data_IF_838659605865
#
_entry.id   IF_838659605865
#
_cell.length_a   1.000
_cell.length_b   1.000
_cell.length_c   1.000
_cell.angle_alpha   90.00
_cell.angle_beta   90.00
_cell.angle_gamma   90.00
#
_symmetry.space_group_name_H-M   'P 1'
#
loop_
_entity.id
_entity.type
_entity.pdbx_description
1 polymer ?
#
# COMPACT_ATOMS: atom_id res chain seq x y z
N UNK A 1 -11.42 11.08 -7.93
CA UNK A 1 -10.87 10.02 -7.44
C UNK A 1 -11.22 8.74 -8.68
N UNK A 2 -10.09 8.01 -8.61
CA UNK A 2 -10.27 6.82 -9.72
C UNK A 2 -10.79 5.90 -8.56
N UNK A 3 -11.66 4.75 -9.11
CA UNK A 3 -11.93 3.45 -8.66
C UNK A 3 -11.40 2.27 -9.34
N UNK A 4 -11.00 1.21 -9.03
CA UNK A 4 -10.63 -0.06 -9.45
C UNK A 4 -11.83 -0.52 -10.08
N UNK A 5 -11.76 -1.14 -11.30
CA UNK A 5 -12.88 -1.99 -11.88
C UNK A 5 -12.07 -3.17 -12.00
N UNK A 6 -12.28 -4.43 -11.49
CA UNK A 6 -12.07 -5.98 -11.76
C UNK A 6 -12.37 -6.31 -13.16
N UNK A 7 -11.31 -7.26 -13.50
CA UNK A 7 -10.99 -7.48 -15.00
C UNK A 7 -12.39 -8.19 -15.59
N UNK A 8 -13.38 -9.14 -14.17
CA UNK A 8 -14.64 -9.61 -14.80
C UNK A 8 -15.51 -8.49 -15.40
N UNK A 9 -15.34 -7.06 -14.94
CA UNK A 9 -16.43 -5.94 -15.39
C UNK A 9 -15.89 -5.67 -17.18
N UNK A 10 -14.81 -5.69 -17.13
CA UNK A 10 -13.80 -4.93 -18.08
C UNK A 10 -14.09 -6.05 -19.81
N UNK A 11 -14.04 -7.08 -19.08
CA UNK A 11 -14.52 -8.19 -20.14
C UNK A 11 -15.99 -8.67 -20.80
N UNK A 12 -16.76 -7.75 -20.08
CA UNK A 12 -18.35 -7.49 -20.16
C UNK A 12 -18.64 -6.08 -20.26
N UNK A 13 -19.08 -5.64 -21.55
CA UNK A 13 -18.90 -4.22 -22.33
C UNK A 13 -20.47 -4.23 -21.84
N UNK A 14 -21.44 -4.70 -22.15
CA UNK A 14 -22.80 -4.79 -22.06
C UNK A 14 -23.01 -4.56 -19.70
N UNK A 15 -22.51 -4.84 -19.32
CA UNK A 15 -22.36 -4.99 -17.91
C UNK A 15 -22.02 -3.90 -17.76
N UNK A 16 -20.92 -3.08 -18.26
CA UNK A 16 -20.28 -2.28 -18.33
C UNK A 16 -21.19 -0.75 -18.92
N UNK A 17 -21.94 -0.88 -19.81
CA UNK A 17 -22.72 -0.01 -20.37
C UNK A 17 -23.77 0.20 -19.43
N UNK A 18 -24.77 -0.61 -19.23
CA UNK A 18 -25.75 -0.93 -18.14
C UNK A 18 -25.63 0.04 -17.16
N UNK A 19 -24.69 -0.33 -16.50
CA UNK A 19 -24.26 0.25 -14.91
C UNK A 19 -23.27 1.62 -15.34
N UNK A 20 -23.29 2.17 -16.62
CA UNK A 20 -22.83 3.88 -17.40
C UNK A 20 -22.02 3.94 -16.55
N UNK A 21 -20.56 2.85 -16.90
CA UNK A 21 -19.06 3.35 -16.64
C UNK A 21 -18.55 3.64 -17.94
N UNK A 22 -17.93 4.87 -17.44
CA UNK A 22 -17.21 5.35 -18.46
C UNK A 22 -16.47 4.63 -19.58
N UNK A 23 -16.65 5.12 -20.55
CA UNK A 23 -15.90 4.35 -22.01
C UNK A 23 -14.11 4.16 -21.96
N UNK A 24 -13.72 5.41 -21.10
CA UNK A 24 -12.18 4.81 -20.98
C UNK A 24 -11.89 4.33 -19.73
N UNK A 25 -12.90 3.90 -19.16
CA UNK A 25 -12.77 3.16 -17.54
C UNK A 25 -12.81 1.48 -18.27
N UNK A 26 -13.35 1.38 -19.46
CA UNK A 26 -13.73 -0.38 -20.31
C UNK A 26 -12.77 -0.88 -20.02
N UNK A 27 -11.36 -0.57 -20.51
CA UNK A 27 -10.10 -0.82 -20.43
C UNK A 27 -9.66 -1.32 -19.49
N UNK A 28 -8.86 -2.90 -18.87
CA UNK A 28 -8.51 -3.11 -17.91
C UNK A 28 -7.20 -2.01 -17.03
N UNK A 29 -7.37 -1.84 -15.85
CA UNK A 29 -6.26 -1.16 -15.48
C UNK A 29 -5.68 -1.77 -13.76
N UNK A 30 -4.36 -2.22 -13.86
CA UNK A 30 -4.24 -2.85 -12.46
C UNK A 30 -4.60 -1.82 -11.55
N UNK A 31 -4.30 -2.54 -10.50
CA UNK A 31 -4.32 -1.97 -9.32
C UNK A 31 -3.00 -0.86 -8.86
N UNK A 32 -1.53 -2.00 -9.45
CA UNK A 32 -0.50 -1.25 -8.96
C UNK A 32 -0.47 0.48 -10.25
N UNK A 33 -0.88 0.13 -10.85
CA UNK A 33 -0.56 1.00 -12.15
C UNK A 33 -1.91 2.11 -11.68
N UNK A 34 -2.76 1.98 -10.95
CA UNK A 34 -3.69 3.16 -10.72
C UNK A 34 -3.24 3.75 -9.51
N UNK A 35 -2.87 3.15 -8.61
CA UNK A 35 -2.18 3.43 -7.67
C UNK A 35 -0.85 4.66 -8.17
N UNK A 36 0.15 4.04 -9.10
CA UNK A 36 1.07 4.90 -9.30
C UNK A 36 0.81 6.56 -10.44
N UNK A 37 0.00 6.13 -10.55
CA UNK A 37 -0.73 7.51 -11.31
C UNK A 37 -1.49 8.10 -10.06
N UNK A 38 -1.96 7.64 -8.94
CA UNK A 38 -2.86 8.73 -7.96
C UNK A 38 -1.43 9.04 -6.79
N UNK A 39 -0.78 8.25 -6.86
CA UNK A 39 0.86 8.81 -6.71
C UNK A 39 1.29 10.16 -7.13
N UNK A 40 1.39 9.86 -8.43
CA UNK A 40 1.75 10.94 -9.26
C UNK A 40 1.08 12.24 -9.65
N UNK A 41 -0.12 11.74 -9.22
CA UNK A 41 -1.24 13.10 -9.56
C UNK A 41 -1.62 14.01 -7.49
N UNK A 42 -1.29 13.05 -6.86
CA UNK A 42 -0.71 13.79 -5.46
C UNK A 42 0.50 14.68 -4.93
N UNK A 43 1.87 14.07 -6.18
CA UNK A 43 3.05 14.66 -5.93
C UNK A 43 2.87 15.50 -6.67
N UNK A 44 2.72 15.73 -7.82
CA UNK A 44 2.42 17.15 -8.84
C UNK A 44 1.09 18.14 -8.49
N UNK A 45 0.96 17.84 -7.12
CA UNK A 45 0.33 18.77 -6.70
C UNK A 45 0.96 19.60 -5.21
N UNK A 46 2.66 19.24 -5.42
CA UNK A 46 2.97 19.50 -4.02
C UNK A 46 3.30 18.85 -2.81
N UNK A 47 2.27 17.73 -2.85
CA UNK A 47 1.91 16.66 -1.42
C UNK A 47 3.59 15.75 -1.77
N UNK A 48 4.13 15.97 0.19
CA UNK A 48 4.89 15.06 0.35
C UNK A 48 4.42 14.18 1.24
N UNK A 49 5.24 13.37 1.61
CA UNK A 49 5.24 11.70 2.22
C UNK A 49 6.16 11.04 2.56
N UNK A 50 6.15 10.86 4.03
CA UNK A 50 7.69 10.37 4.65
C UNK A 50 7.90 8.95 3.83
N UNK A 51 6.93 8.09 4.03
CA UNK A 51 7.36 6.39 3.61
C UNK A 51 5.85 6.01 2.20
N UNK A 52 6.01 5.58 1.09
CA UNK A 52 4.72 4.88 0.61
C UNK A 52 5.03 3.27 1.62
N UNK A 53 3.48 2.90 1.99
CA UNK A 53 3.22 1.39 2.43
C UNK A 53 2.14 1.09 1.81
N UNK A 54 2.89 -0.24 1.61
CA UNK A 54 1.72 -1.25 1.16
C UNK A 54 1.67 -2.76 1.39
N UNK A 55 0.63 -3.97 1.06
CA UNK A 55 0.49 -4.67 1.03
C UNK A 55 1.32 -6.08 0.11
N UNK A 56 1.04 -7.27 0.16
CA UNK A 56 1.66 -7.93 -0.72
C UNK A 56 1.24 -7.62 -1.95
N UNK A 57 -0.18 -7.67 -2.22
CA UNK A 57 -0.71 -7.46 -3.25
C UNK A 57 -0.29 -6.22 -4.49
N UNK A 58 0.48 -5.44 -3.66
CA UNK A 58 1.24 -4.58 -4.72
C UNK A 58 3.21 -4.95 -4.67
N UNK A 59 3.59 -5.30 -3.36
CA UNK A 59 4.90 -5.09 -3.05
C UNK A 59 5.61 -6.07 -3.54
N UNK A 60 4.61 -7.78 -4.38
CA UNK A 60 5.24 -8.52 -5.22
C UNK A 60 5.13 -8.33 -6.61
N UNK A 61 5.05 -7.12 -7.24
CA UNK A 61 5.12 -6.45 -8.18
C UNK A 61 6.60 -5.69 -8.44
N UNK A 62 7.81 -6.18 -9.14
CA UNK A 62 9.10 -5.78 -9.35
C UNK A 62 8.57 -4.62 -10.06
N UNK A 63 8.53 -4.32 -11.38
CA UNK A 63 7.60 -3.11 -11.68
C UNK A 63 7.13 -1.87 -10.74
N UNK A 64 6.43 -2.69 -9.74
CA UNK A 64 5.72 -1.55 -9.13
C UNK A 64 6.85 -0.78 -7.89
N UNK A 65 7.51 -1.75 -7.40
CA UNK A 65 8.74 -1.13 -6.70
C UNK A 65 9.93 -0.51 -6.87
N UNK A 66 10.18 -0.21 -8.32
CA UNK A 66 11.17 -0.26 -9.18
C UNK A 66 10.51 1.15 -9.68
N UNK A 67 8.93 1.43 -9.92
CA UNK A 67 8.43 2.46 -10.26
C UNK A 67 8.50 3.55 -8.90
N UNK A 68 8.37 2.75 -8.12
CA UNK A 68 8.94 4.18 -6.45
C UNK A 68 10.20 4.67 -6.38
N UNK A 69 10.76 3.63 -6.37
CA UNK A 69 12.20 3.87 -6.84
C UNK A 69 12.46 5.24 -7.12
N UNK A 70 11.88 4.92 -8.51
CA UNK A 70 12.21 5.62 -10.01
C UNK A 70 11.72 7.52 -9.89
N UNK A 71 10.81 7.48 -8.55
CA UNK A 71 10.44 8.34 -8.10
C UNK A 71 10.72 9.06 -7.45
N UNK A 72 12.09 8.73 -7.00
CA UNK A 72 12.60 9.14 -5.51
C UNK A 72 11.99 8.70 -3.76
N UNK A 73 11.05 7.84 -4.18
CA UNK A 73 10.20 7.63 -3.02
C UNK A 73 11.15 6.79 -2.03
N UNK A 74 10.93 6.90 -0.88
CA UNK A 74 10.79 5.97 0.33
C UNK A 74 9.66 5.20 0.26
N UNK A 75 9.66 3.37 0.22
CA UNK A 75 9.09 2.68 0.60
C UNK A 75 8.47 1.84 1.30
N UNK A 76 8.00 1.64 2.10
CA UNK A 76 8.28 -0.06 2.49
C UNK A 76 6.93 -1.31 2.53
N UNK A 77 7.12 -2.15 1.23
CA UNK A 77 6.10 -3.57 0.93
C UNK A 77 6.04 -4.18 1.45
N UNK A 78 4.79 -5.13 2.02
CA UNK A 78 4.30 -6.57 1.86
C UNK A 78 4.94 -7.30 1.00
N UNK A 79 5.41 -8.52 1.10
CA UNK A 79 6.17 -9.66 0.18
C UNK A 79 4.82 -10.85 0.77
N UNK A 80 5.45 -11.55 -0.34
CA UNK A 80 5.02 -13.13 0.22
C UNK A 80 7.04 -13.98 0.35
N UNK A 81 6.94 -14.63 1.42
CA UNK A 81 7.86 -15.52 1.82
C UNK A 81 8.56 -16.13 0.42
N UNK A 82 8.35 -16.32 -0.29
CA UNK A 82 8.61 -16.82 -1.97
C UNK A 82 9.79 -16.03 -2.51
N UNK A 83 9.43 -14.31 -2.28
CA UNK A 83 10.25 -13.71 -2.90
C UNK A 83 11.80 -13.96 -2.65
N UNK A 84 12.56 -13.71 -3.64
CA UNK A 84 14.09 -14.38 -3.61
C UNK A 84 14.94 -13.04 -3.54
N UNK A 85 16.00 -13.17 -2.44
CA UNK A 85 16.92 -12.17 -1.99
C UNK A 85 18.13 -12.99 -2.56
N UNK A 86 19.22 -12.35 -2.60
CA UNK A 86 20.54 -12.63 -2.27
C UNK A 86 21.40 -11.81 -1.17
N UNK A 87 22.41 -12.11 -0.69
CA UNK A 87 22.96 -11.96 0.28
C UNK A 87 23.62 -10.45 0.27
N UNK A 88 23.65 -9.60 1.01
CA UNK A 88 24.04 -8.21 0.89
C UNK A 88 25.35 -7.62 0.21
N UNK A 89 26.53 -8.93 -0.20
CA UNK A 89 27.71 -8.58 -0.68
C UNK A 89 27.71 -9.65 -1.47
N UNK A 90 26.70 -10.21 -2.90
CA UNK A 90 26.50 -10.96 -3.33
C UNK A 90 27.14 -9.66 -4.75
N UNK A 91 28.12 -10.94 -5.56
CA UNK A 91 28.81 -10.12 -6.72
C UNK A 91 28.50 -10.67 -7.83
N UNK A 92 28.45 -10.14 -9.23
CA UNK A 92 28.22 -10.80 -10.38
C UNK A 92 29.20 -10.92 -11.13
N UNK A 93 30.19 -11.67 -10.68
CA UNK A 93 31.60 -12.07 -12.08
C UNK A 93 30.86 -11.37 -13.49
N UNK A 94 32.02 -11.05 -14.06
CA UNK A 94 32.08 -10.59 -16.08
C UNK A 94 31.39 -11.62 -16.22
N UNK A 95 30.74 -11.53 -17.70
CA UNK A 95 30.57 -13.01 -18.43
C UNK A 95 31.99 -13.00 -19.07
N UNK A 96 32.56 -14.08 -19.04
CA UNK A 96 33.98 -14.17 -19.37
C UNK A 96 34.10 -14.11 -20.70
N UNK A 97 35.34 -13.61 -21.34
CA UNK A 97 35.36 -13.19 -22.65
C UNK A 97 35.82 -14.05 -23.31
N UNK A 98 34.87 -14.19 -24.29
CA UNK A 98 34.79 -15.57 -25.48
C UNK A 98 36.49 -15.98 -25.85
N UNK A 99 36.85 -16.54 -25.38
CA UNK A 99 38.23 -17.95 -25.44
C UNK A 99 38.20 -18.49 -26.82
N UNK A 100 36.89 -18.56 -27.17
CA UNK A 100 36.80 -19.81 -28.37
C UNK A 100 35.33 -19.64 -29.08
N UNK A 101 35.70 -19.33 -30.24
CA UNK A 101 35.14 -19.46 -31.32
C UNK A 101 33.86 -20.55 -31.42
N UNK A 102 33.06 -21.20 -30.77
CA UNK A 102 32.32 -22.31 -30.39
C UNK A 102 31.07 -21.87 -29.47
N UNK A 103 30.30 -21.47 -29.77
CA UNK A 103 29.07 -21.38 -28.75
C UNK A 103 28.28 -19.77 -28.71
N UNK A 104 27.22 -19.58 -28.17
CA UNK A 104 26.26 -18.08 -28.04
C UNK A 104 27.06 -17.94 -27.13
N UNK A 105 28.16 -16.53 -26.80
CA UNK A 105 28.35 -15.99 -25.78
C UNK A 105 27.63 -15.90 -25.06
N UNK A 106 27.72 -16.52 -23.23
CA UNK A 106 27.61 -15.71 -22.24
C UNK A 106 27.35 -14.26 -22.01
N UNK A 107 25.55 -14.00 -22.68
CA UNK A 107 25.18 -12.25 -22.01
C UNK A 107 25.54 -12.04 -20.99
N UNK A 108 25.16 -12.66 -19.76
CA UNK A 108 25.31 -12.48 -18.55
C UNK A 108 26.15 -13.14 -17.57
N UNK A 109 26.70 -12.10 -16.25
CA UNK A 109 27.33 -12.59 -15.22
C UNK A 109 27.04 -13.55 -14.47
N UNK A 110 28.17 -14.29 -13.47
CA UNK A 110 26.81 -14.91 -12.97
C UNK A 110 27.44 -14.85 -11.93
N UNK A 111 26.16 -14.99 -10.51
CA UNK A 111 26.28 -13.99 -9.02
C UNK A 111 27.64 -15.48 -8.42
N UNK A 112 28.37 -14.71 -7.34
CA UNK A 112 28.80 -15.64 -6.71
C UNK A 112 27.98 -16.51 -5.86
N UNK A 113 27.04 -16.63 -5.61
CA UNK A 113 25.92 -17.22 -4.81
C UNK A 113 24.79 -17.64 -5.11
N UNK A 114 23.43 -18.56 -4.80
CA UNK A 114 22.33 -18.17 -5.51
C UNK A 114 21.12 -17.46 -4.56
N UNK A 115 20.35 -17.38 -5.56
CA UNK A 115 19.40 -16.35 -5.02
C UNK A 115 18.69 -17.60 -4.08
N UNK A 116 18.00 -17.30 -2.75
CA UNK A 116 17.29 -17.28 -1.70
C UNK A 116 16.01 -17.21 -1.31
N UNK A 117 14.80 -17.68 -0.98
CA UNK A 117 13.53 -17.09 -0.65
C UNK A 117 13.76 -16.54 0.84
N UNK A 118 13.02 -15.16 0.85
CA UNK A 118 13.24 -14.60 2.37
C UNK A 118 12.84 -15.59 3.52
N UNK A 119 11.86 -16.34 3.25
CA UNK A 119 11.22 -17.56 4.20
C UNK A 119 12.76 -18.23 4.88
N UNK A 120 13.25 -18.98 3.68
CA UNK A 120 15.09 -19.52 3.93
C UNK A 120 15.57 -19.02 4.86
N UNK A 121 16.31 -17.03 4.25
CA UNK A 121 17.09 -16.43 5.04
C UNK A 121 16.89 -15.80 6.39
N UNK A 122 15.45 -15.32 6.69
CA UNK A 122 14.87 -15.01 7.90
C UNK A 122 14.06 -15.53 8.64
N UNK A 123 13.56 -16.57 8.44
CA UNK A 123 12.93 -17.45 9.09
C UNK A 123 13.54 -18.82 9.54
N UNK A 124 14.89 -19.18 8.72
CA UNK A 124 15.77 -19.76 9.71
C UNK A 124 16.45 -19.18 10.47
N UNK A 125 16.94 -17.92 10.64
CA UNK A 125 17.60 -17.41 11.99
C UNK A 125 17.09 -17.34 13.23
N UNK A 126 18.00 -17.84 14.23
CA UNK A 126 17.26 -18.02 15.43
C UNK A 126 16.61 -17.07 16.50
N UNK A 127 15.52 -17.56 16.86
CA UNK A 127 14.98 -16.84 17.91
C UNK A 127 15.51 -15.60 18.57
N UNK A 128 16.68 -15.66 19.11
CA UNK A 128 17.73 -14.38 19.72
C UNK A 128 17.65 -13.34 19.05
N UNK A 129 17.83 -13.76 17.63
CA UNK A 129 17.84 -12.46 17.06
C UNK A 129 16.31 -11.94 16.21
N UNK A 130 15.09 -12.24 16.73
CA UNK A 130 14.62 -11.33 16.40
C UNK A 130 13.67 -10.85 17.63
N UNK A 131 13.85 -9.43 17.50
CA UNK A 131 13.57 -8.20 18.78
C UNK A 131 11.99 -7.61 18.93
N UNK A 132 11.94 -7.64 20.24
CA UNK A 132 10.32 -6.93 20.53
C UNK A 132 10.61 -4.95 20.16
N UNK A 133 10.39 -4.60 19.22
CA UNK A 133 9.89 -2.73 19.08
C UNK A 133 8.60 -2.91 19.94
N UNK A 134 9.44 -1.44 20.58
CA UNK A 134 8.63 -0.93 21.69
C UNK A 134 7.34 -0.62 20.91
N UNK A 135 6.28 -0.59 21.35
CA UNK A 135 4.72 -0.76 20.96
C UNK A 135 4.16 -1.53 20.41
N UNK A 136 5.26 -3.28 20.30
CA UNK A 136 4.90 -4.47 19.18
C UNK A 136 4.31 -5.33 20.33
N UNK A 137 4.20 -5.33 21.27
CA UNK A 137 4.07 -6.21 22.08
C UNK A 137 3.32 -7.93 21.71
N UNK A 138 3.02 -7.74 20.36
CA UNK A 138 2.46 -8.67 20.00
C UNK A 138 3.09 -9.72 18.56
N UNK A 139 4.49 -9.14 18.27
CA UNK A 139 5.08 -9.47 17.63
C UNK A 139 6.83 -9.27 17.91
N UNK A 140 7.26 -9.98 17.06
CA UNK A 140 8.91 -9.95 17.31
C UNK A 140 9.79 -9.07 15.81
N UNK A 141 10.41 -8.71 15.60
CA UNK A 141 11.00 -8.49 14.13
C UNK A 141 12.39 -8.95 14.30
N UNK A 142 12.96 -8.79 12.90
CA UNK A 142 13.66 -9.05 12.31
C UNK A 142 14.17 -8.25 11.19
N UNK A 143 15.22 -7.76 11.19
CA UNK A 143 15.58 -6.26 9.71
C UNK A 143 16.75 -6.59 9.58
N UNK A 144 17.09 -7.12 8.31
CA UNK A 144 18.95 -7.24 7.75
C UNK A 144 18.60 -6.37 6.71
N UNK A 145 20.11 -6.84 5.67
CA UNK A 145 20.58 -5.97 4.48
C UNK A 145 20.33 -7.11 3.37
N UNK A 146 19.31 -7.06 2.23
CA UNK A 146 20.17 -7.98 1.20
C UNK A 146 19.46 -7.27 -0.09
N UNK A 147 19.76 -7.85 -1.26
CA UNK A 147 19.76 -7.53 -2.27
C UNK A 147 18.66 -8.57 -3.22
N UNK A 148 17.42 -7.57 -3.30
CA UNK A 148 16.27 -8.44 -4.08
C UNK A 148 16.59 -9.44 -5.10
N UNK A 149 15.81 -10.06 -5.48
CA UNK A 149 16.11 -11.13 -6.69
C UNK A 149 15.49 -10.74 -7.67
N UNK A 150 15.40 -8.81 -8.45
CA UNK A 150 14.55 -8.34 -8.88
C UNK A 150 15.92 -7.71 -10.23
N UNK A 151 16.90 -7.73 -10.56
CA UNK A 151 17.60 -7.30 -10.94
C UNK A 151 17.56 -8.20 -12.99
N UNK A 152 18.51 -7.63 -13.37
CA UNK A 152 18.43 -8.10 -15.04
C UNK A 152 17.70 -9.67 -14.92
N UNK A 153 17.18 -9.74 -15.75
CA UNK A 153 16.58 -11.25 -16.54
C UNK A 153 16.98 -12.05 -17.43
N UNK A 154 17.45 -13.36 -17.38
CA UNK A 154 17.89 -13.72 -18.57
C UNK A 154 16.77 -14.75 -19.22
N UNK A 155 17.40 -15.02 -20.03
CA UNK A 155 16.05 -15.86 -20.99
C UNK A 155 15.89 -17.09 -20.55
N UNK A 156 16.70 -17.59 -19.61
CA UNK A 156 15.80 -18.85 -18.52
C UNK A 156 15.03 -18.13 -17.56
N UNK A 157 14.50 -17.11 -17.45
CA UNK A 157 13.81 -16.05 -16.20
C UNK A 157 14.45 -16.18 -14.94
N UNK A 158 15.47 -16.33 -14.92
CA UNK A 158 16.35 -15.98 -13.86
C UNK A 158 16.59 -14.30 -13.36
N UNK A 159 16.19 -13.98 -12.28
CA UNK A 159 16.53 -12.54 -11.84
C UNK A 159 17.81 -12.67 -10.74
N UNK A 160 18.93 -11.84 -11.84
CA UNK A 160 20.12 -11.44 -10.66
C UNK A 160 19.63 -10.38 -9.99
N UNK A 161 20.83 -10.47 -9.03
CA UNK A 161 20.78 -9.12 -7.74
C UNK A 161 20.33 -7.93 -8.04
N UNK A 162 19.41 -7.14 -7.66
CA UNK A 162 18.37 -5.71 -8.08
C UNK A 162 18.99 -4.69 -6.85
N UNK A 163 17.88 -4.05 -6.13
CA UNK A 163 18.28 -3.02 -5.28
C UNK A 163 18.82 -3.49 -4.16
N UNK A 164 19.63 -2.99 -3.23
CA UNK A 164 19.78 -3.50 -1.98
C UNK A 164 18.98 -2.69 -0.97
N UNK A 165 18.29 -3.42 -0.34
CA UNK A 165 17.18 -3.40 0.89
C UNK A 165 17.40 -3.72 1.44
N UNK A 166 16.20 -3.79 2.72
CA UNK A 166 16.10 -3.95 3.66
C UNK A 166 14.86 -4.99 3.81
N UNK A 167 15.49 -6.40 4.19
CA UNK A 167 13.90 -7.16 4.09
C UNK A 167 13.93 -7.07 5.94
N UNK A 168 12.26 -7.45 6.15
CA UNK A 168 11.88 -7.42 7.14
C UNK A 168 11.05 -8.04 7.63
N UNK A 169 11.13 -9.18 8.83
CA UNK A 169 10.27 -10.49 9.10
C UNK A 169 9.52 -9.74 10.24
N UNK A 170 7.98 -10.02 10.46
CA UNK A 170 7.73 -9.73 11.32
C UNK A 170 6.53 -11.04 12.39
N UNK A 171 7.76 -11.73 12.99
CA UNK A 171 6.87 -12.92 13.66
C UNK A 171 6.01 -12.68 14.28
N UNK A 172 4.22 -13.09 14.21
CA UNK A 172 3.47 -13.30 15.71
C UNK A 172 3.63 -13.88 16.60
N UNK A 173 2.89 -14.05 17.70
CA UNK A 173 2.98 -14.91 18.57
C UNK A 173 2.13 -16.56 18.19
N UNK A 174 1.51 -16.72 17.29
CA UNK A 174 0.83 -18.08 16.57
C UNK A 174 1.67 -18.59 15.34
N UNK A 175 2.81 -18.10 14.72
CA UNK A 175 3.87 -18.57 14.46
C UNK A 175 4.24 -18.06 13.06
N UNK A 176 3.11 -17.12 12.63
CA UNK A 176 2.95 -16.63 11.05
C UNK A 176 3.55 -15.57 11.30
N UNK A 177 4.88 -15.25 10.08
CA UNK A 177 6.24 -14.30 9.61
C UNK A 177 5.55 -13.85 8.31
N UNK A 178 5.05 -12.25 8.61
CA UNK A 178 4.88 -11.33 7.82
C UNK A 178 6.26 -11.02 6.71
N UNK A 179 6.94 -10.73 5.82
CA UNK A 179 7.71 -10.40 4.85
C UNK A 179 7.22 -8.94 4.26
N UNK A 180 8.35 -7.91 4.66
CA UNK A 180 8.50 -6.64 4.03
C UNK A 180 9.74 -6.58 3.30
N UNK A 181 9.45 -5.92 2.39
CA UNK A 181 11.02 -4.98 1.96
C UNK A 181 10.93 -3.92 1.59
N UNK A 182 12.11 -3.24 1.82
CA UNK A 182 11.84 -1.54 1.71
C UNK A 182 13.48 -0.74 1.79
N UNK A 183 13.28 0.16 0.56
CA UNK A 183 14.64 0.79 0.46
C UNK A 183 14.70 1.54 1.26
N UNK A 184 14.70 1.85 2.83
CA UNK A 184 15.04 2.55 3.34
C UNK A 184 16.57 3.39 3.59
N UNK A 185 16.89 4.54 3.56
CA UNK A 185 17.97 4.54 3.63
C UNK A 185 18.99 3.52 4.51
N UNK A 186 20.62 3.63 4.46
CA UNK A 186 21.73 2.58 5.28
C UNK A 186 21.15 3.06 6.48
N UNK A 187 21.54 4.06 6.52
CA UNK A 187 21.53 5.20 7.86
C UNK A 187 20.41 5.21 8.98
N UNK A 188 19.11 4.30 8.14
CA UNK A 188 18.15 4.68 8.73
C UNK A 188 18.35 3.12 9.94
N UNK A 189 17.43 4.08 10.98
CA UNK A 189 17.81 3.12 12.52
C UNK A 189 16.34 1.53 12.39
N UNK A 190 16.77 0.39 12.92
CA UNK A 190 16.20 -0.37 12.41
C UNK A 190 14.47 -0.62 13.07
N UNK A 191 14.73 0.67 14.29
CA UNK A 191 13.54 0.90 15.19
C UNK A 191 12.55 1.37 14.12
N UNK A 192 13.15 2.59 13.16
CA UNK A 192 12.32 3.25 12.98
C UNK A 192 11.70 2.68 11.52
N UNK A 193 12.35 1.64 10.86
CA UNK A 193 11.68 1.19 9.80
C UNK A 193 10.70 0.34 10.58
N UNK A 194 10.76 -0.36 11.23
CA UNK A 194 9.84 -1.19 12.28
C UNK A 194 8.34 -0.32 12.24
N UNK A 195 8.68 0.92 12.42
CA UNK A 195 7.43 1.90 13.41
C UNK A 195 7.05 2.41 12.15
N UNK A 196 7.74 2.15 10.88
CA UNK A 196 7.03 3.32 9.04
C UNK A 196 6.46 2.10 8.88
N UNK A 197 6.76 0.33 8.80
CA UNK A 197 5.97 -0.85 8.47
C UNK A 197 5.09 -0.71 9.42
N UNK A 198 4.77 -0.36 10.60
CA UNK A 198 3.67 -0.47 11.36
C UNK A 198 2.50 0.31 10.97
N UNK A 199 3.27 1.32 10.71
CA UNK A 199 1.83 2.54 10.10
C UNK A 199 0.73 2.16 9.31
N UNK A 200 1.00 0.86 8.20
CA UNK A 200 0.18 0.43 7.77
C UNK A 200 -0.76 -0.06 8.19
N UNK A 201 -0.65 -0.02 9.25
CA UNK A 201 -2.13 -0.71 10.50
C UNK A 201 -3.40 0.47 10.19
N UNK A 202 -2.80 1.92 9.94
CA UNK A 202 -3.75 3.10 10.02
C UNK A 202 -4.83 2.80 8.25
N UNK A 203 -4.20 1.95 7.47
CA UNK A 203 -5.22 2.43 6.38
C UNK A 203 -6.03 1.03 6.54
N UNK A 204 -5.67 -0.35 6.72
CA UNK A 204 -6.34 -1.13 7.96
C UNK A 204 -7.71 -0.92 8.44
N UNK A 205 -7.36 0.03 9.56
CA UNK A 205 -8.39 1.14 10.50
C UNK A 205 -9.44 1.81 10.02
N UNK A 206 -8.65 2.65 8.79
CA UNK A 206 -9.45 3.22 8.27
C UNK A 206 -10.73 2.67 6.81
N UNK A 207 -10.41 1.56 6.52
CA UNK A 207 -11.54 1.08 5.67
C UNK A 207 -12.17 0.39 6.64
N UNK A 208 -12.11 -0.35 7.81
CA UNK A 208 -12.92 -1.10 8.95
C UNK A 208 -13.68 0.22 8.84
N UNK A 209 -12.67 1.18 9.51
CA UNK A 209 -14.01 2.74 9.85
C UNK A 209 -15.21 3.31 8.94
N UNK A 210 -14.28 3.17 7.63
CA UNK A 210 -15.00 4.18 6.75
C UNK A 210 -16.14 2.96 6.33
N UNK A 211 -16.53 1.54 6.20
CA UNK A 211 -17.37 1.08 6.34
C UNK A 211 -18.30 0.68 7.30
N UNK A 212 -17.76 0.11 8.80
CA UNK A 212 -18.57 0.47 10.12
C UNK A 212 -18.91 1.54 10.60
N UNK A 213 -18.44 2.99 10.55
CA UNK A 213 -18.92 3.59 10.72
C UNK A 213 -19.85 5.16 9.67
N UNK A 214 -19.38 4.57 8.43
CA UNK A 214 -19.68 5.23 7.53
C UNK A 214 -20.61 4.57 6.21
N UNK A 215 -20.50 3.57 6.41
CA UNK A 215 -21.81 2.39 5.50
C UNK A 215 -20.68 2.43 4.42
N UNK A 216 -19.59 2.66 3.94
CA UNK A 216 -19.13 2.43 2.60
C UNK A 216 -19.34 1.06 1.69
N UNK A 217 -19.78 -0.03 2.59
CA UNK A 217 -20.51 -1.35 2.07
C UNK A 217 -21.74 -1.52 1.91
N UNK A 218 -22.71 -0.06 2.38
CA UNK A 218 -23.98 -0.43 2.52
C UNK A 218 -24.76 -0.14 0.88
N UNK A 219 -23.93 0.49 0.11
CA UNK A 219 -24.00 1.08 -1.68
C UNK A 219 -24.98 -0.43 -1.86
N UNK A 220 -25.83 -0.59 -2.42
CA UNK A 220 -26.47 -1.35 -2.79
C UNK A 220 -27.66 -1.25 -4.26
N UNK A 221 -26.64 -0.15 -4.98
CA UNK A 221 -27.17 0.68 -6.48
C UNK A 221 -26.23 -0.50 -7.50
N UNK A 222 -26.43 -0.40 -8.42
CA UNK A 222 -25.80 -0.82 -10.03
C UNK A 222 -25.19 0.55 -11.12
N UNK A 223 -25.39 1.45 -10.40
CA UNK A 223 -25.01 2.56 -11.15
C UNK A 223 -23.64 3.07 -11.10
N UNK A 224 -22.67 3.23 -11.59
CA UNK A 224 -21.37 3.71 -11.60
C UNK A 224 -21.38 4.75 -10.85
N UNK A 225 -22.12 5.85 -11.49
CA UNK A 225 -22.30 6.98 -10.99
C UNK A 225 -22.71 7.36 -9.48
N UNK A 226 -23.46 6.17 -9.14
CA UNK A 226 -24.11 5.79 -7.69
C UNK A 226 -23.15 5.53 -6.42
N UNK A 227 -22.08 4.47 -7.15
CA UNK A 227 -21.31 4.02 -6.35
C UNK A 227 -20.32 5.24 -6.37
N UNK A 228 -20.08 5.94 -7.61
CA UNK A 228 -18.90 6.93 -7.18
C UNK A 228 -19.34 8.50 -6.50
N UNK A 229 -20.23 8.32 -6.50
CA UNK A 229 -20.91 9.61 -5.21
C UNK A 229 -20.63 8.73 -4.06
N UNK A 230 -21.46 7.36 -3.60
CA UNK A 230 -21.79 7.27 -2.15
C UNK A 230 -20.10 7.18 -1.84
N UNK A 231 -19.52 6.67 -2.30
CA UNK A 231 -17.81 6.37 -2.00
C UNK A 231 -17.02 7.61 -1.88
N UNK A 232 -17.46 8.89 -2.85
CA UNK A 232 -16.64 10.08 -2.67
C UNK A 232 -17.06 10.75 -1.32
N UNK A 233 -18.82 10.84 -0.86
CA UNK A 233 -19.41 11.29 0.23
C UNK A 233 -19.08 10.61 1.23
N UNK A 234 -18.30 8.89 1.45
CA UNK A 234 -17.93 8.48 2.49
C UNK A 234 -16.59 8.81 3.03
N UNK A 235 -15.57 9.29 1.94
CA UNK A 235 -14.19 9.61 1.81
C UNK A 235 -14.20 11.10 2.71
N UNK A 236 -15.58 12.17 1.71
CA UNK A 236 -15.73 13.46 2.47
C UNK A 236 -15.88 13.11 3.86
N UNK A 237 -16.92 12.44 4.56
CA UNK A 237 -17.38 12.37 6.23
C UNK A 237 -15.95 11.91 6.70
N UNK A 238 -15.70 11.49 6.58
CA UNK A 238 -13.88 10.45 7.19
C UNK A 238 -13.11 11.26 7.36
N UNK A 239 -12.88 12.53 6.08
CA UNK A 239 -11.70 13.59 6.23
C UNK A 239 -12.41 14.44 7.25
N UNK A 240 -14.03 14.49 7.49
CA UNK A 240 -14.36 15.44 8.12
C UNK A 240 -14.38 15.08 9.93
N UNK A 241 -14.53 13.75 9.74
CA UNK A 241 -14.49 13.04 11.37
C UNK A 241 -12.98 13.10 11.69
N UNK A 242 -11.69 12.86 10.40
CA UNK A 242 -10.29 12.38 10.78
C UNK A 242 -10.09 14.40 11.20
N UNK A 243 -10.30 14.96 10.80
CA UNK A 243 -10.11 16.68 11.20
C UNK A 243 -10.58 17.13 12.46
N UNK A 244 -11.72 16.47 12.89
CA UNK A 244 -12.27 16.82 14.21
C UNK A 244 -11.59 16.33 15.22
N UNK A 245 -11.30 14.95 14.94
CA UNK A 245 -10.14 13.92 15.94
C UNK A 245 -8.97 14.89 15.93
N UNK A 246 -8.30 15.26 14.71
CA UNK A 246 -7.17 16.05 14.94
C UNK A 246 -7.06 17.21 15.63
N UNK A 247 -7.91 17.70 15.45
CA UNK A 247 -8.17 19.60 16.25
C UNK A 247 -8.47 19.13 17.70
N UNK A 248 -8.66 17.76 18.01
CA UNK A 248 -9.99 17.90 19.34
C UNK A 248 -8.19 16.97 20.16
N UNK A 249 -7.56 16.06 19.69
CA UNK A 249 -6.25 15.08 19.91
C UNK A 249 -5.27 16.54 20.38
N UNK A 250 -5.16 18.05 19.74
CA UNK A 250 -4.38 18.77 20.19
C UNK A 250 -4.90 19.40 21.22
N UNK A 251 -6.13 19.42 21.35
CA UNK A 251 -7.03 20.11 23.05
C UNK A 251 -7.17 18.73 24.01
N UNK A 252 -5.67 18.02 24.48
CA UNK A 252 -5.69 16.59 24.99
C UNK A 252 -6.81 15.99 25.15
N UNK A 253 -7.56 16.07 24.36
CA UNK A 253 -9.11 15.20 24.08
C UNK A 253 -8.96 14.30 23.14
N UNK A 254 -8.52 12.65 23.83
CA UNK A 254 -8.59 12.00 22.47
C UNK A 254 -10.04 11.17 22.00
N UNK A 255 -10.39 11.97 20.95
CA UNK A 255 -11.54 11.37 20.53
C UNK A 255 -11.27 9.96 19.01
N UNK A 256 -12.23 8.63 19.80
CA UNK A 256 -12.21 8.31 18.92
C UNK A 256 -13.49 8.77 17.43
N UNK A 257 -13.18 7.75 16.35
CA UNK A 257 -13.86 8.15 15.29
C UNK A 257 -15.31 7.64 15.81
N UNK A 258 -15.95 6.84 16.48
CA UNK A 258 -17.27 6.58 16.80
C UNK A 258 -17.77 7.56 17.58
N UNK A 259 -16.71 8.44 18.17
CA UNK A 259 -16.99 9.47 19.60
C UNK A 259 -17.42 10.64 18.71
N UNK A 260 -16.63 11.01 17.67
CA UNK A 260 -16.47 11.85 16.91
C UNK A 260 -17.83 11.80 15.83
N UNK A 261 -18.03 10.73 15.41
CA UNK A 261 -19.22 10.72 14.07
C UNK A 261 -20.40 10.68 15.58
N UNK A 262 -20.62 10.43 16.60
CA UNK A 262 -21.72 10.54 17.01
C UNK A 262 -21.93 12.22 17.92
N UNK A 263 -20.75 12.87 18.05
CA UNK A 263 -20.95 14.06 18.56
C UNK A 263 -21.52 15.09 17.18
N UNK A 264 -20.72 14.74 16.03
CA UNK A 264 -20.75 15.06 15.27
C UNK A 264 -22.61 15.02 14.68
N UNK A 265 -22.78 13.87 14.54
CA UNK A 265 -24.61 13.55 14.40
C UNK A 265 -25.38 14.41 15.29
N UNK A 266 -25.05 14.15 16.99
CA UNK A 266 -26.45 15.13 17.66
C UNK A 266 -25.86 16.69 16.91
N UNK A 267 -25.36 17.07 16.53
CA UNK A 267 -24.72 18.85 16.79
C UNK A 267 -25.59 19.21 15.61
N UNK A 268 -25.23 17.80 14.22
CA UNK A 268 -26.24 17.88 13.02
C UNK A 268 -28.35 18.06 13.21
N UNK A 269 -28.11 16.79 14.19
CA UNK A 269 -29.14 16.34 14.45
C UNK A 269 -30.00 17.83 15.38
N UNK A 270 -29.09 18.77 15.57
CA UNK A 270 -29.70 19.95 16.74
C UNK A 270 -30.25 20.95 15.21
N UNK A 271 -29.05 20.63 14.39
CA UNK A 271 -28.94 21.82 13.17
C UNK A 271 -30.24 21.87 12.68
N UNK A 272 -31.54 21.97 13.20
CA UNK A 272 -32.86 22.48 11.61
C UNK A 272 -32.34 23.68 10.55
N UNK A 273 -31.97 23.38 9.45
CA UNK A 273 -31.70 23.53 8.40
C UNK A 273 -32.84 23.71 7.89
N UNK A 274 -33.72 25.44 8.82
CA UNK A 274 -35.01 25.64 8.27
C UNK A 274 -35.10 25.86 6.69
N UNK A 275 -33.67 26.75 6.48
CA UNK A 275 -33.43 27.07 4.99
C UNK A 275 -32.07 26.78 4.59
N UNK A 276 -31.45 26.61 3.49
CA UNK A 276 -30.47 26.18 3.12
C UNK A 276 -29.14 27.46 2.95
N UNK A 277 -28.20 26.84 3.42
CA UNK A 277 -27.43 28.04 3.84
C UNK A 277 -26.99 28.95 2.59
N UNK A 278 -26.78 28.00 1.14
CA UNK A 278 -26.57 28.76 0.19
C UNK A 278 -27.19 29.22 -0.83
N UNK A 279 -28.40 29.05 -0.63
CA UNK A 279 -29.74 30.07 -1.39
C UNK A 279 -30.51 30.06 -0.96
N UNK A 280 -30.63 30.49 0.68
CA UNK A 280 -31.92 30.43 1.45
C UNK A 280 -33.36 30.00 1.05
N UNK A 281 -33.42 29.11 0.13
CA UNK A 281 -34.88 28.57 0.09
C UNK A 281 -34.99 27.59 1.14
N UNK A 282 -36.21 27.12 1.55
CA UNK A 282 -36.49 26.43 2.49
C UNK A 282 -36.47 24.71 2.14
N UNK A 283 -35.30 24.24 3.24
CA UNK A 283 -35.74 22.90 2.82
C UNK A 283 -36.71 22.32 3.29
N UNK A 284 -37.00 21.66 1.86
CA UNK A 284 -38.37 20.69 1.67
C UNK A 284 -38.31 19.37 3.06
N UNK A 285 -39.14 19.42 3.45
CA UNK A 285 -39.42 18.39 4.53
C UNK A 285 -38.95 18.26 6.39
N UNK A 286 -37.97 19.74 6.64
CA UNK A 286 -37.97 20.11 7.92
C UNK A 286 -39.70 20.66 8.01
N UNK A 287 -40.28 19.48 9.27
CA UNK A 287 -41.25 20.09 10.05
C UNK A 287 -40.93 20.80 11.65
N UNK A 288 -41.81 21.83 11.74
CA UNK A 288 -41.77 22.72 12.60
C UNK A 288 -40.79 22.22 14.41
#
# INVERSE_FOLDING_TARGET
MCLFLPKSWTTDPERCFEAGVPEHLHAYRSKSDLALEELDRVLARGTTFRVVLTDAGYGVSKTFRQALTARGLTWAVGVVGHQKVFGEHVTVAAAPLQTKNTGRPRKYGVPNEPARPIRDVLHALPSHRWHTVRGSRKARWLVVRAQIADGVEDARGRHFPGELVWVVGEKWHGGEIKDHVTNHAAGMSKAQIVRDIKSRWACETLHAQAKEELGLDHFEGRSWRGLTHHVTLVMLAMLFLQTVRAATSAMALVLTLPKARREASRTFSSVRLGRCPHCGERVRGASP
#
